data_IF_138444953942
#
_entry.id   IF_138444953942
#
_cell.length_a   1.000
_cell.length_b   1.000
_cell.length_c   1.000
_cell.angle_alpha   90.00
_cell.angle_beta   90.00
_cell.angle_gamma   90.00
#
_symmetry.space_group_name_H-M   'P 1'
#
loop_
_entity.id
_entity.type
_entity.pdbx_description
1 polymer ?
#
# COMPACT_ATOMS: atom_id res chain seq x y z
N UNK A 1 43.82 -37.98 -54.70
CA UNK A 1 44.17 -36.58 -53.37
C UNK A 1 43.56 -35.82 -52.89
N UNK A 2 42.61 -35.24 -54.47
CA UNK A 2 41.54 -34.74 -53.77
C UNK A 2 40.22 -35.16 -52.91
N UNK A 3 39.74 -36.58 -52.85
CA UNK A 3 38.46 -37.00 -52.14
C UNK A 3 39.28 -37.33 -50.89
N UNK A 4 39.81 -37.53 -50.20
CA UNK A 4 40.56 -37.27 -48.84
C UNK A 4 40.88 -35.99 -48.22
N UNK A 5 40.91 -35.05 -49.22
CA UNK A 5 40.85 -33.80 -48.59
C UNK A 5 39.41 -33.33 -48.55
N UNK A 6 38.31 -33.39 -49.07
CA UNK A 6 37.21 -33.31 -48.90
C UNK A 6 36.87 -34.52 -47.73
N UNK A 7 36.96 -35.30 -47.60
CA UNK A 7 36.55 -36.46 -46.27
C UNK A 7 36.91 -35.63 -45.25
N UNK A 8 38.68 -35.31 -45.20
CA UNK A 8 38.55 -34.93 -44.13
C UNK A 8 37.89 -33.43 -43.15
N UNK A 9 37.85 -32.03 -44.62
CA UNK A 9 37.33 -30.74 -43.77
C UNK A 9 35.67 -31.83 -43.80
N UNK A 10 35.23 -32.66 -44.08
CA UNK A 10 33.75 -33.24 -43.62
C UNK A 10 33.76 -33.63 -42.55
N UNK A 11 34.70 -34.30 -42.05
CA UNK A 11 34.61 -35.05 -40.69
C UNK A 11 35.43 -33.59 -39.91
N UNK A 12 36.04 -32.42 -39.81
CA UNK A 12 36.00 -31.25 -39.00
C UNK A 12 35.01 -30.57 -38.99
N UNK A 13 34.37 -30.27 -40.14
CA UNK A 13 32.75 -29.13 -40.38
C UNK A 13 31.57 -30.44 -39.69
N UNK A 14 32.09 -32.22 -39.70
CA UNK A 14 30.55 -32.48 -38.62
C UNK A 14 31.27 -32.42 -37.54
N UNK A 15 31.93 -32.51 -36.72
CA UNK A 15 32.45 -32.37 -35.70
C UNK A 15 32.23 -30.89 -35.42
N UNK A 16 32.16 -30.03 -35.74
CA UNK A 16 32.31 -28.25 -35.30
C UNK A 16 30.62 -27.96 -34.91
N UNK A 17 29.64 -29.02 -36.22
CA UNK A 17 28.57 -28.59 -36.12
C UNK A 17 27.68 -29.73 -34.61
N UNK A 18 28.56 -30.88 -34.60
CA UNK A 18 27.80 -31.99 -33.27
C UNK A 18 27.84 -30.65 -31.99
N UNK A 19 29.41 -30.26 -31.85
CA UNK A 19 29.65 -29.56 -30.78
C UNK A 19 29.24 -28.21 -30.44
N UNK A 20 28.21 -27.74 -31.90
CA UNK A 20 27.28 -26.20 -31.28
C UNK A 20 26.71 -26.37 -30.69
N UNK A 21 25.56 -28.34 -31.31
CA UNK A 21 24.47 -28.07 -31.38
C UNK A 21 24.53 -28.63 -29.86
N UNK A 22 25.57 -29.70 -29.36
CA UNK A 22 26.08 -30.16 -28.08
C UNK A 22 26.22 -28.67 -26.65
N UNK A 23 26.67 -28.00 -27.14
CA UNK A 23 26.71 -26.34 -26.37
C UNK A 23 25.14 -26.18 -26.12
N UNK A 24 25.11 -25.70 -27.36
CA UNK A 24 23.20 -25.07 -27.19
C UNK A 24 22.49 -25.99 -26.05
N UNK A 25 22.46 -27.12 -26.35
CA UNK A 25 21.68 -28.41 -25.28
C UNK A 25 22.03 -28.15 -24.25
N UNK A 26 23.15 -27.70 -23.63
CA UNK A 26 23.74 -27.90 -21.99
C UNK A 26 23.06 -26.65 -21.89
N UNK A 27 22.89 -25.30 -22.78
CA UNK A 27 22.83 -24.10 -21.89
C UNK A 27 21.34 -23.82 -21.85
N UNK A 28 20.43 -24.81 -22.76
CA UNK A 28 18.84 -25.54 -22.27
C UNK A 28 18.67 -25.85 -20.92
N UNK A 29 19.24 -26.66 -20.58
CA UNK A 29 19.41 -27.57 -19.07
C UNK A 29 19.79 -27.09 -18.26
N UNK A 30 20.58 -26.05 -18.08
CA UNK A 30 21.09 -25.26 -17.03
C UNK A 30 19.92 -24.46 -16.59
N UNK A 31 19.01 -23.62 -17.42
CA UNK A 31 18.20 -22.99 -16.89
C UNK A 31 16.61 -23.71 -16.39
N UNK A 32 16.25 -24.95 -16.64
CA UNK A 32 15.27 -25.79 -15.71
C UNK A 32 15.85 -25.33 -14.63
N UNK A 33 17.10 -25.10 -14.03
CA UNK A 33 17.14 -25.62 -12.67
C UNK A 33 16.99 -24.71 -11.66
N UNK A 34 16.92 -23.08 -12.25
CA UNK A 34 16.02 -22.03 -11.34
C UNK A 34 14.88 -21.64 -11.34
N UNK A 35 14.12 -22.65 -12.03
CA UNK A 35 12.32 -22.81 -11.74
C UNK A 35 11.76 -22.94 -10.69
N UNK A 36 12.70 -24.04 -9.58
CA UNK A 36 12.69 -24.86 -8.65
C UNK A 36 13.12 -24.06 -7.42
N UNK A 37 13.26 -22.62 -7.34
CA UNK A 37 13.34 -22.16 -6.25
C UNK A 37 12.14 -21.06 -5.85
N UNK A 38 11.02 -21.13 -6.19
CA UNK A 38 9.86 -20.86 -5.67
C UNK A 38 10.09 -21.07 -4.61
N UNK A 39 10.84 -19.79 -3.32
CA UNK A 39 10.15 -20.10 -2.12
C UNK A 39 9.01 -19.78 -1.58
N UNK A 40 7.53 -20.62 -1.45
CA UNK A 40 6.47 -20.74 -0.72
C UNK A 40 6.62 -19.32 0.54
N UNK A 41 6.38 -18.11 0.19
CA UNK A 41 6.48 -17.68 1.03
C UNK A 41 4.94 -17.62 1.87
N UNK A 42 5.62 -18.28 3.20
CA UNK A 42 4.29 -18.16 4.65
C UNK A 42 4.36 -17.25 5.23
N UNK A 43 3.11 -16.15 4.10
CA UNK A 43 2.73 -14.82 4.63
C UNK A 43 1.79 -14.86 5.93
N UNK A 44 3.05 -15.28 7.27
CA UNK A 44 2.14 -15.07 8.42
C UNK A 44 1.44 -13.37 8.27
N UNK A 45 -0.04 -13.75 8.60
CA UNK A 45 -0.94 -12.48 8.81
C UNK A 45 -0.18 -11.42 9.08
N UNK A 46 0.04 -9.99 8.43
CA UNK A 46 0.83 -9.22 8.14
C UNK A 46 0.20 -8.01 9.42
N UNK A 47 0.11 -8.51 10.65
CA UNK A 47 -0.66 -7.81 11.67
C UNK A 47 0.02 -6.55 12.21
N UNK A 48 0.41 -6.08 11.28
CA UNK A 48 1.15 -4.56 11.21
C UNK A 48 0.72 -4.00 11.04
N UNK A 49 0.46 -2.30 12.14
CA UNK A 49 -0.44 -1.39 11.99
C UNK A 49 0.43 -0.09 11.06
N UNK A 50 0.22 0.18 10.56
CA UNK A 50 1.24 1.08 9.32
C UNK A 50 0.05 2.41 9.73
N UNK A 51 1.19 3.64 10.01
CA UNK A 51 0.60 4.90 9.68
C UNK A 51 0.37 5.25 8.44
N UNK A 52 -0.61 6.33 8.02
CA UNK A 52 -0.36 6.96 6.49
C UNK A 52 -1.02 8.43 7.22
N UNK A 53 -0.51 9.58 5.77
CA UNK A 53 -0.31 10.84 5.54
C UNK A 53 -1.58 10.66 4.17
N UNK A 54 -2.38 12.13 4.12
CA UNK A 54 -3.13 11.81 2.77
C UNK A 54 -2.96 13.74 2.39
N UNK A 55 -2.21 14.01 1.63
CA UNK A 55 -2.45 15.69 1.23
C UNK A 55 -2.81 16.07 0.44
N UNK A 56 -3.31 17.01 0.74
CA UNK A 56 -4.42 18.41 -0.03
C UNK A 56 -3.76 18.86 -1.20
N UNK A 57 -4.11 19.06 -2.32
CA UNK A 57 -3.72 19.61 -3.41
C UNK A 57 -2.51 21.13 -3.77
N UNK A 58 -2.70 21.55 -2.21
CA UNK A 58 -1.50 22.50 -1.76
C UNK A 58 -0.54 22.15 -0.66
N UNK A 59 0.02 20.66 -1.00
CA UNK A 59 0.81 19.62 0.06
C UNK A 59 0.40 20.13 1.52
N UNK A 60 -0.51 20.60 1.85
CA UNK A 60 -0.96 20.40 3.33
C UNK A 60 -1.18 18.84 3.65
N UNK A 61 -1.18 18.68 5.20
CA UNK A 61 -1.82 17.27 5.26
C UNK A 61 -3.43 17.66 5.38
N UNK A 62 -4.18 16.31 4.91
CA UNK A 62 -5.22 16.82 4.64
C UNK A 62 -5.98 15.41 5.76
N UNK A 63 -5.29 14.51 5.69
CA UNK A 63 -5.46 13.36 6.79
C UNK A 63 -4.30 12.68 7.28
N UNK A 64 -4.38 12.17 8.78
CA UNK A 64 -3.35 11.29 9.19
C UNK A 64 -4.28 9.93 9.93
N UNK A 65 -4.10 8.97 10.02
CA UNK A 65 -4.55 7.81 10.89
C UNK A 65 -3.41 6.21 10.85
N UNK A 66 -4.22 5.77 10.89
CA UNK A 66 -3.41 4.04 10.90
C UNK A 66 -4.33 2.94 9.71
N UNK A 67 -3.77 1.99 9.52
CA UNK A 67 -4.11 0.99 8.57
C UNK A 67 -3.80 -0.03 9.59
N UNK A 68 -4.95 -1.05 9.34
CA UNK A 68 -4.57 -2.50 10.10
C UNK A 68 -5.03 -3.74 8.80
N UNK A 69 -4.52 -4.39 8.27
CA UNK A 69 -4.70 -5.44 7.26
C UNK A 69 -5.60 -4.66 5.89
N UNK A 70 -5.48 -3.49 5.74
CA UNK A 70 -5.63 -2.68 4.60
C UNK A 70 -7.70 -2.46 5.26
N UNK A 71 -7.80 -2.13 6.31
CA UNK A 71 -8.55 -1.15 6.94
C UNK A 71 -8.18 -0.30 7.86
N UNK A 72 -9.04 1.10 7.74
CA UNK A 72 -8.77 1.94 8.88
C UNK A 72 -8.68 1.43 10.25
N UNK A 73 -7.70 2.00 11.29
CA UNK A 73 -7.59 0.77 12.56
C UNK A 73 -7.15 2.30 13.74
N UNK A 74 -7.14 2.71 14.62
CA UNK A 74 -6.88 3.84 15.91
C UNK A 74 -7.31 4.80 15.35
N UNK A 75 -6.02 6.09 16.03
CA UNK A 75 -6.99 7.39 15.69
C UNK A 75 -6.97 7.99 14.30
N UNK A 76 -7.92 8.70 13.83
CA UNK A 76 -7.58 9.44 12.45
C UNK A 76 -7.90 10.54 12.61
N UNK A 77 -6.81 11.93 12.44
CA UNK A 77 -6.90 12.58 12.23
C UNK A 77 -7.03 13.62 10.78
N UNK A 78 -8.34 14.64 10.51
CA UNK A 78 -8.93 15.44 9.32
C UNK A 78 -8.64 16.56 9.76
N UNK A 79 -7.74 17.37 8.58
CA UNK A 79 -7.53 18.53 8.41
C UNK A 79 -8.39 19.69 7.52
N UNK A 80 -8.61 20.53 7.64
CA UNK A 80 -8.83 21.84 6.43
C UNK A 80 -7.33 22.29 5.85
N UNK A 81 -7.88 23.13 4.19
CA UNK A 81 -6.76 23.43 3.78
C UNK A 81 -5.69 24.38 4.18
N UNK A 82 -6.31 25.32 5.62
CA UNK A 82 -5.00 25.88 6.44
C UNK A 82 -4.66 24.98 7.43
N UNK A 83 -4.57 23.72 7.54
CA UNK A 83 -4.58 23.03 8.41
C UNK A 83 -4.58 22.71 9.96
N UNK A 84 -5.54 23.36 9.87
CA UNK A 84 -7.16 23.36 11.26
C UNK A 84 -7.59 22.03 11.53
N UNK A 85 -7.73 21.23 12.36
CA UNK A 85 -8.24 20.24 12.68
C UNK A 85 -9.52 20.28 12.84
N UNK A 86 -10.15 19.57 11.71
CA UNK A 86 -11.77 19.41 11.36
C UNK A 86 -12.51 18.45 12.31
N UNK A 87 -11.74 17.45 11.62
CA UNK A 87 -12.51 16.13 12.18
C UNK A 87 -11.10 15.16 13.22
N UNK A 88 -11.49 14.36 14.64
CA UNK A 88 -10.97 13.38 15.27
C UNK A 88 -11.53 12.02 15.47
N UNK A 89 -11.28 11.31 15.67
CA UNK A 89 -12.27 9.98 15.62
C UNK A 89 -11.50 8.39 16.06
N UNK A 90 -11.51 7.50 16.30
CA UNK A 90 -11.24 6.15 16.25
C UNK A 90 -12.01 5.43 15.77
N UNK A 91 -11.07 4.40 14.57
CA UNK A 91 -11.51 3.33 13.88
C UNK A 91 -11.16 2.26 14.63
N UNK A 92 -11.71 0.93 14.60
CA UNK A 92 -11.57 -0.45 14.83
C UNK A 92 -11.97 -1.66 13.60
N UNK A 93 -11.23 -1.93 12.68
CA UNK A 93 -11.32 -3.06 11.25
C UNK A 93 -12.01 -2.22 10.77
N UNK A 94 -11.42 -0.91 10.01
CA UNK A 94 -12.50 -0.61 9.34
C UNK A 94 -14.03 0.20 10.03
N UNK A 95 -14.08 -0.20 11.29
CA UNK A 95 -15.59 0.91 11.67
C UNK A 95 -15.18 1.93 12.89
N UNK A 96 -15.84 2.53 12.83
CA UNK A 96 -15.53 4.27 13.74
C UNK A 96 -16.37 3.57 15.04
N UNK A 97 -15.61 3.57 15.91
CA UNK A 97 -15.94 3.65 17.46
C UNK A 97 -15.48 4.86 18.56
N UNK A 98 -16.65 4.71 19.44
CA UNK A 98 -16.17 5.84 20.58
C UNK A 98 -16.27 7.36 20.35
N UNK A 99 -16.08 8.03 20.85
CA UNK A 99 -16.13 9.43 20.75
C UNK A 99 -15.52 10.09 19.05
N UNK A 100 -16.31 10.51 18.44
CA UNK A 100 -15.79 11.58 17.22
C UNK A 100 -16.32 12.82 17.35
N UNK A 101 -15.30 13.67 17.21
CA UNK A 101 -15.12 15.23 17.33
C UNK A 101 -15.21 15.58 16.02
N UNK A 102 -15.86 16.92 15.57
CA UNK A 102 -16.31 17.85 14.50
C UNK A 102 -16.36 18.85 14.53
N UNK A 103 -15.14 19.37 14.08
CA UNK A 103 -15.48 20.92 14.20
C UNK A 103 -16.25 21.89 13.17
N UNK A 104 -16.39 22.72 13.05
CA UNK A 104 -17.21 23.46 11.77
C UNK A 104 -17.76 24.96 12.59
N UNK A 105 -16.02 26.03 11.86
CA UNK A 105 -16.89 27.28 12.57
C UNK A 105 -16.72 27.25 13.63
N UNK A 106 -17.64 27.71 14.57
CA UNK A 106 -18.16 27.96 15.89
C UNK A 106 -18.77 27.23 16.25
N UNK A 107 -18.74 25.27 16.22
CA UNK A 107 -19.59 24.06 16.72
C UNK A 107 -18.78 23.34 16.61
N UNK A 108 -19.14 22.44 17.62
CA UNK A 108 -18.52 21.35 18.19
C UNK A 108 -19.50 20.46 18.03
N UNK A 109 -19.25 19.36 17.22
CA UNK A 109 -20.14 17.91 17.42
C UNK A 109 -19.34 16.84 17.50
N UNK A 110 -19.97 16.40 19.10
CA UNK A 110 -18.71 15.28 19.75
C UNK A 110 -20.16 14.25 19.06
N UNK A 111 -20.29 12.83 18.08
CA UNK A 111 -21.16 11.99 17.95
C UNK A 111 -20.16 10.57 18.48
N UNK A 112 -20.79 9.59 19.51
CA UNK A 112 -20.57 8.51 19.79
C UNK A 112 -20.89 7.18 18.69
N UNK A 113 -19.66 6.53 18.25
CA UNK A 113 -20.07 5.50 17.23
C UNK A 113 -19.78 4.18 17.82
N UNK A 114 -20.72 2.81 17.85
CA UNK A 114 -20.39 1.86 17.48
C UNK A 114 -20.82 0.91 16.47
N UNK A 115 -19.49 0.44 16.16
CA UNK A 115 -19.34 -0.24 14.88
C UNK A 115 -19.83 0.62 13.58
N UNK A 116 -19.78 1.98 13.46
CA UNK A 116 -20.92 2.88 12.26
C UNK A 116 -21.92 3.49 12.60
N UNK A 117 -22.28 2.95 14.10
CA UNK A 117 -23.80 3.30 14.26
C UNK A 117 -23.69 4.58 15.48
N UNK A 118 -24.48 5.52 15.19
CA UNK A 118 -24.25 6.30 16.19
C UNK A 118 -25.70 5.95 17.49
N UNK A 119 -24.34 6.37 18.78
CA UNK A 119 -25.18 6.19 20.21
C UNK A 119 -25.84 6.72 20.64
N UNK A 120 -24.93 7.95 20.97
CA UNK A 120 -25.51 9.60 20.55
C UNK A 120 -24.82 10.49 19.86
N UNK A 121 -25.36 12.00 20.25
CA UNK A 121 -24.57 12.98 19.24
C UNK A 121 -25.33 14.40 20.49
N UNK A 122 -23.49 15.00 20.78
CA UNK A 122 -23.96 16.13 21.22
C UNK A 122 -23.32 17.43 20.69
N UNK A 123 -24.18 18.52 20.94
CA UNK A 123 -23.69 20.20 19.94
C UNK A 123 -23.42 21.17 20.30
N UNK A 124 -21.78 21.54 20.70
CA UNK A 124 -22.23 23.22 21.60
C UNK A 124 -21.82 24.34 20.21
N UNK A 125 -22.12 25.36 20.73
CA UNK A 125 -21.79 26.34 19.72
C UNK A 125 -21.66 27.31 20.35
N UNK A 126 -20.54 28.06 20.10
CA UNK A 126 -19.73 29.19 20.70
C UNK A 126 -20.20 30.64 20.49
N UNK A 127 -21.66 31.40 20.94
CA UNK A 127 -21.82 32.51 20.40
C UNK A 127 -21.18 33.10 20.71
N UNK A 128 -20.30 33.96 19.99
CA UNK A 128 -19.08 35.31 19.95
C UNK A 128 -20.83 36.09 20.52
N UNK A 129 -20.97 37.01 21.74
CA UNK A 129 -21.86 37.70 22.45
C UNK A 129 -21.66 38.91 21.50
N UNK A 130 -22.49 39.53 20.85
CA UNK A 130 -22.50 41.02 20.01
C UNK A 130 -22.44 41.68 20.92
N UNK A 131 -20.83 42.47 21.18
CA UNK A 131 -20.30 43.45 21.89
C UNK A 131 -20.90 44.46 20.88
N UNK A 132 -22.14 44.87 20.93
CA UNK A 132 -22.68 46.72 19.95
C UNK A 132 -24.20 46.15 21.07
N UNK A 133 -24.47 46.79 21.35
CA UNK A 133 -24.56 48.57 21.56
C UNK A 133 -24.73 49.24 22.93
N UNK A 134 -23.65 49.88 23.54
CA UNK A 134 -24.51 50.80 24.69
C UNK A 134 -25.01 52.00 23.98
#
# INVERSE_FOLDING_TARGET
MLTECKFFVYLLLLKTIIMKNLMSAVFFLSFFSFINAQEKINVNEFNSVVEIEIYHDNGEVYQKGFLKNNKLHGKLESYDYSGNLVVLGEFKNGKKKGKWLFWNDNKLTEVNFKNNRIISSQTWENSTNSLASN
#
